data_IF_980545308087
#
_entry.id   IF_980545308087
#
_cell.length_a   1.000
_cell.length_b   1.000
_cell.length_c   1.000
_cell.angle_alpha   90.00
_cell.angle_beta   90.00
_cell.angle_gamma   90.00
#
_symmetry.space_group_name_H-M   'P 1'
#
loop_
_entity.id
_entity.type
_entity.pdbx_description
1 polymer ?
#
# COMPACT_ATOMS: atom_id res chain seq x y z
N UNK A 1 24.18 -13.08 -9.46
CA UNK A 1 23.09 -13.27 -8.73
C UNK A 1 22.44 -13.95 -10.28
N UNK A 2 21.68 -14.88 -9.98
CA UNK A 2 20.74 -15.97 -11.02
C UNK A 2 19.82 -15.21 -11.75
N UNK A 3 19.64 -14.67 -13.40
CA UNK A 3 18.79 -13.83 -13.93
C UNK A 3 17.21 -14.69 -13.90
N UNK A 4 16.97 -15.67 -13.27
CA UNK A 4 15.78 -16.31 -13.60
C UNK A 4 14.95 -16.64 -12.34
N UNK A 5 15.75 -15.88 -11.38
CA UNK A 5 14.40 -16.39 -9.81
C UNK A 5 13.53 -15.01 -10.29
N UNK A 6 11.73 -15.69 -10.42
CA UNK A 6 11.04 -14.33 -10.16
C UNK A 6 11.29 -13.57 -9.03
N UNK A 7 10.49 -12.06 -10.01
CA UNK A 7 10.59 -11.43 -8.83
C UNK A 7 10.16 -11.70 -7.66
N UNK A 8 10.83 -11.16 -5.77
CA UNK A 8 10.24 -11.62 -4.71
C UNK A 8 8.90 -10.82 -4.59
N UNK A 9 8.13 -11.61 -3.96
CA UNK A 9 7.03 -10.86 -3.69
C UNK A 9 6.74 -9.80 -2.95
N UNK A 10 6.06 -8.55 -3.21
CA UNK A 10 6.52 -7.24 -2.53
C UNK A 10 6.09 -7.29 -1.32
N UNK A 11 6.92 -7.27 -0.34
CA UNK A 11 6.43 -7.04 1.14
C UNK A 11 7.03 -5.65 1.65
N UNK A 12 6.19 -4.50 1.81
CA UNK A 12 6.33 -2.84 2.05
C UNK A 12 6.03 -2.81 3.09
N UNK A 13 6.97 -2.28 4.06
CA UNK A 13 6.97 -1.35 4.81
C UNK A 13 6.87 0.00 4.53
N UNK A 14 6.23 0.80 4.80
CA UNK A 14 5.35 2.45 4.78
C UNK A 14 6.42 3.08 5.86
N UNK A 15 7.66 3.70 5.76
CA UNK A 15 8.45 4.43 6.31
C UNK A 15 7.95 5.80 6.86
N UNK A 16 7.33 6.74 7.38
CA UNK A 16 6.94 7.78 7.60
C UNK A 16 7.62 8.84 7.63
N UNK A 17 8.33 9.36 7.26
CA UNK A 17 9.23 10.49 7.19
C UNK A 17 9.48 11.54 8.44
N UNK A 18 8.08 12.01 8.48
CA UNK A 18 7.74 12.97 9.50
C UNK A 18 8.32 12.65 10.72
N UNK A 19 8.23 11.29 11.46
CA UNK A 19 8.40 10.88 12.45
C UNK A 19 9.99 10.56 12.68
N UNK A 20 10.98 11.05 12.06
CA UNK A 20 12.00 11.02 12.45
C UNK A 20 12.73 12.50 12.32
N UNK A 21 13.71 12.90 13.29
CA UNK A 21 13.85 14.21 13.16
C UNK A 21 14.68 14.50 11.76
N UNK A 22 15.84 13.88 11.11
CA UNK A 22 15.80 13.75 9.94
C UNK A 22 16.52 12.27 9.03
N UNK A 23 16.62 12.52 7.53
CA UNK A 23 16.79 11.84 6.68
C UNK A 23 17.84 11.06 7.06
N UNK A 24 18.87 11.20 7.90
CA UNK A 24 19.82 10.37 8.46
C UNK A 24 19.54 9.13 9.37
N UNK A 25 18.44 9.96 9.94
CA UNK A 25 18.42 8.52 11.13
C UNK A 25 17.07 7.13 10.36
N UNK A 26 16.53 7.45 9.23
CA UNK A 26 15.82 6.72 8.50
C UNK A 26 16.20 5.51 8.57
N UNK A 27 17.82 5.15 8.34
CA UNK A 27 18.47 4.47 7.67
C UNK A 27 18.64 3.28 9.55
N UNK A 28 17.95 3.99 10.64
CA UNK A 28 18.02 3.48 11.87
C UNK A 28 16.84 2.04 11.79
N UNK A 29 15.39 1.95 11.00
CA UNK A 29 14.95 1.57 11.41
C UNK A 29 14.88 0.12 10.43
N UNK A 30 16.11 -0.10 9.11
CA UNK A 30 16.25 -1.27 8.18
C UNK A 30 16.70 -2.34 9.29
N UNK A 31 17.15 -2.52 10.21
CA UNK A 31 17.43 -4.20 10.50
C UNK A 31 16.00 -4.74 11.04
N UNK A 32 14.87 -3.64 12.00
CA UNK A 32 13.73 -3.51 12.07
C UNK A 32 12.83 -3.97 11.16
N UNK A 33 12.61 -3.67 10.47
CA UNK A 33 12.13 -3.52 9.20
C UNK A 33 12.39 -4.96 8.23
N UNK A 34 13.61 -5.15 7.83
CA UNK A 34 14.63 -6.60 7.60
C UNK A 34 14.31 -7.87 8.65
N UNK A 35 13.85 -7.57 10.02
CA UNK A 35 13.73 -8.63 11.13
C UNK A 35 12.37 -9.21 10.92
N UNK A 36 11.39 -8.23 10.32
CA UNK A 36 10.22 -8.62 10.32
C UNK A 36 9.88 -9.58 8.96
N UNK A 37 10.70 -9.31 7.98
CA UNK A 37 10.89 -10.37 6.47
C UNK A 37 10.30 -9.16 5.64
N UNK A 38 10.39 -7.81 5.98
CA UNK A 38 9.96 -6.82 4.43
C UNK A 38 10.80 -6.60 3.51
N UNK A 39 10.94 -6.41 2.48
CA UNK A 39 11.91 -6.49 1.32
C UNK A 39 11.60 -5.31 0.67
N UNK A 40 11.09 -4.73 0.97
CA UNK A 40 10.55 -2.98 -0.14
C UNK A 40 10.46 -1.99 1.43
N UNK A 41 11.01 -0.41 1.28
CA UNK A 41 10.35 0.35 2.46
C UNK A 41 9.65 1.62 1.43
N UNK A 42 8.90 1.67 1.36
CA UNK A 42 8.08 3.01 0.84
C UNK A 42 8.47 4.26 1.74
N UNK A 43 8.62 5.19 1.35
CA UNK A 43 8.90 6.71 1.82
C UNK A 43 7.91 7.77 0.98
N UNK A 44 7.32 7.91 2.04
CA UNK A 44 5.66 9.12 1.57
C UNK A 44 6.80 10.53 1.20
N UNK A 45 6.28 11.73 0.46
CA UNK A 45 7.09 12.42 -0.54
C UNK A 45 7.72 13.52 0.58
N UNK A 46 9.15 13.50 -0.10
CA UNK A 46 10.67 14.33 1.06
C UNK A 46 10.56 15.21 0.03
N UNK A 47 10.19 15.89 -0.88
CA UNK A 47 10.23 16.87 -1.58
C UNK A 47 10.05 18.22 -0.63
N UNK A 48 10.96 19.43 -0.97
CA UNK A 48 10.50 20.59 -0.60
C UNK A 48 8.89 20.83 -0.57
N UNK A 49 7.98 21.19 0.24
CA UNK A 49 6.70 21.43 0.55
C UNK A 49 6.12 23.10 -0.04
N UNK A 50 5.04 22.89 0.12
CA UNK A 50 4.77 24.52 -0.01
C UNK A 50 3.95 25.00 1.47
N UNK A 51 3.59 26.04 0.90
CA UNK A 51 2.44 26.77 2.96
C UNK A 51 1.93 26.05 3.79
N UNK A 52 1.23 24.76 2.67
CA UNK A 52 0.52 24.22 3.65
C UNK A 52 1.13 23.15 4.88
N UNK A 53 2.51 22.91 4.10
CA UNK A 53 3.60 22.17 4.79
C UNK A 53 3.32 20.33 4.38
N UNK A 54 2.14 20.17 3.99
CA UNK A 54 1.51 18.75 3.61
C UNK A 54 2.56 18.31 2.69
N UNK A 55 3.55 16.88 2.50
CA UNK A 55 4.19 16.35 2.03
C UNK A 55 3.73 16.17 0.45
N UNK A 56 2.66 16.13 0.62
CA UNK A 56 1.83 15.37 -1.12
C UNK A 56 1.73 17.38 -1.32
N UNK A 57 2.05 18.84 -0.74
CA UNK A 57 1.87 19.19 -1.47
C UNK A 57 3.47 20.13 -2.19
N UNK A 58 3.72 19.48 -3.22
CA UNK A 58 5.28 19.27 -3.66
C UNK A 58 5.55 21.12 -4.10
N UNK A 59 6.56 21.60 -3.82
CA UNK A 59 6.96 22.70 -4.29
C UNK A 59 7.90 23.23 -5.35
N UNK A 60 9.25 21.78 -4.78
CA UNK A 60 9.89 21.62 -5.80
C UNK A 60 10.26 20.42 -5.81
N UNK A 61 10.32 19.71 -6.63
CA UNK A 61 10.88 18.15 -6.82
C UNK A 61 12.49 17.72 -6.69
N UNK A 62 13.03 18.81 -6.96
CA UNK A 62 15.09 18.67 -7.13
C UNK A 62 14.99 19.22 -6.16
N UNK A 63 14.16 19.40 -4.75
CA UNK A 63 14.92 20.06 -3.36
C UNK A 63 14.42 18.79 -1.79
N UNK A 64 15.07 18.77 -1.19
CA UNK A 64 15.15 17.55 0.27
C UNK A 64 14.23 18.88 0.91
N UNK A 65 12.49 18.76 1.69
CA UNK A 65 12.02 19.10 2.55
C UNK A 65 13.39 19.59 3.50
N UNK A 66 13.61 21.38 3.75
CA UNK A 66 14.16 21.16 4.76
C UNK A 66 13.61 20.47 6.48
N UNK A 67 12.31 20.12 6.38
CA UNK A 67 12.25 19.25 7.78
C UNK A 67 13.07 18.00 8.07
N UNK A 68 13.86 17.54 6.79
CA UNK A 68 14.09 16.15 6.90
C UNK A 68 15.70 16.47 7.41
N UNK A 69 16.29 18.02 7.28
CA UNK A 69 17.74 17.68 7.24
C UNK A 69 18.35 18.84 8.87
N UNK A 70 19.31 18.35 8.65
CA UNK A 70 20.06 19.53 9.84
C UNK A 70 20.13 21.12 9.53
N UNK A 71 19.87 21.50 10.48
CA UNK A 71 19.71 23.02 10.41
C UNK A 71 21.08 23.83 9.77
N UNK A 72 20.73 24.26 8.42
CA UNK A 72 21.95 25.18 7.75
C UNK A 72 22.34 23.96 6.85
N UNK A 73 21.89 22.86 6.32
CA UNK A 73 22.19 21.69 5.60
C UNK A 73 21.53 22.20 4.40
N UNK A 74 21.89 22.32 3.04
CA UNK A 74 21.45 22.82 1.65
C UNK A 74 20.28 21.30 1.08
N UNK A 75 19.15 21.79 0.71
CA UNK A 75 17.84 21.27 0.27
C UNK A 75 18.41 20.53 -1.09
N UNK A 76 19.39 20.99 -1.75
CA UNK A 76 19.99 20.52 -2.93
C UNK A 76 20.70 19.10 -3.04
N UNK A 77 21.23 19.09 -1.93
CA UNK A 77 22.32 18.04 -1.10
C UNK A 77 21.23 16.46 -1.42
N UNK A 78 21.53 15.65 -1.91
CA UNK A 78 20.63 14.28 -1.89
C UNK A 78 21.39 13.23 -1.51
N UNK A 79 22.91 13.99 -1.18
CA UNK A 79 23.63 13.16 -0.55
C UNK A 79 23.06 12.00 0.75
N UNK A 80 22.49 12.77 1.18
CA UNK A 80 21.53 11.81 2.47
C UNK A 80 20.89 10.28 2.22
N UNK A 81 20.02 11.17 1.33
CA UNK A 81 18.98 10.25 0.56
C UNK A 81 19.84 8.66 -0.11
N UNK A 82 21.09 9.32 -1.25
CA UNK A 82 21.71 8.49 -1.55
C UNK A 82 22.41 7.34 -0.65
N UNK A 83 22.25 8.15 0.12
CA UNK A 83 23.25 7.12 1.54
C UNK A 83 22.17 6.01 2.21
N UNK A 84 20.68 6.57 2.32
CA UNK A 84 20.01 5.80 2.18
C UNK A 84 19.44 4.80 1.29
N UNK A 85 19.41 4.95 0.24
CA UNK A 85 18.60 3.78 -0.66
C UNK A 85 20.12 3.01 -0.67
N UNK A 86 21.43 3.25 -0.48
CA UNK A 86 22.61 2.21 -0.49
C UNK A 86 22.37 1.77 0.57
N UNK A 87 22.07 1.89 2.01
CA UNK A 87 21.88 1.45 2.87
C UNK A 87 20.91 0.20 2.99
N UNK A 88 19.87 0.71 2.09
CA UNK A 88 18.47 -0.25 1.97
C UNK A 88 19.10 -1.75 1.23
N UNK A 89 19.79 -1.23 -0.16
CA UNK A 89 20.33 -2.40 -1.11
C UNK A 89 21.00 -2.99 -0.44
N UNK A 90 22.13 -2.70 0.30
CA UNK A 90 22.92 -3.69 1.21
C UNK A 90 22.36 -3.89 2.27
N UNK A 91 20.95 -4.20 3.05
CA UNK A 91 20.35 -4.88 3.79
C UNK A 91 19.66 -5.64 2.58
N UNK A 92 19.92 -6.11 1.53
CA UNK A 92 18.71 -6.69 0.31
C UNK A 92 17.02 -5.75 0.43
N UNK A 93 16.62 -4.51 -0.09
CA UNK A 93 15.61 -4.04 0.51
C UNK A 93 16.04 -2.78 -0.69
N UNK A 94 15.20 -2.70 -1.07
CA UNK A 94 14.55 -1.86 -2.70
C UNK A 94 13.86 -0.46 -1.61
N UNK A 95 14.40 0.65 -2.19
CA UNK A 95 13.32 1.73 -1.56
C UNK A 95 12.42 1.70 -2.93
N UNK A 96 10.55 2.20 -2.72
CA UNK A 96 9.99 2.64 -3.59
C UNK A 96 9.65 4.00 -3.02
N UNK A 97 9.74 5.46 -3.87
CA UNK A 97 9.12 6.59 -3.41
C UNK A 97 7.65 6.63 -3.50
N UNK A 98 7.16 7.84 -3.39
CA UNK A 98 6.00 8.97 -4.23
C UNK A 98 5.92 9.22 -5.32
N UNK A 99 5.73 8.87 -5.90
CA UNK A 99 5.61 9.82 -7.09
C UNK A 99 4.32 10.77 -7.65
N UNK A 100 3.83 11.83 -7.11
CA UNK A 100 3.63 12.96 -7.59
C UNK A 100 2.94 13.45 -8.66
N UNK A 101 2.36 13.41 -9.48
CA UNK A 101 2.02 14.05 -11.11
C UNK A 101 1.26 14.25 -10.88
N UNK A 102 0.17 14.87 -10.31
CA UNK A 102 -1.51 14.87 -10.88
C UNK A 102 -1.39 16.44 -10.03
N UNK A 103 -0.59 16.99 -9.21
CA UNK A 103 -1.29 18.11 -8.27
C UNK A 103 0.68 18.34 -8.44
N UNK A 104 0.74 19.47 -7.49
CA UNK A 104 1.57 20.32 -6.68
C UNK A 104 0.94 21.41 -5.64
N UNK A 105 2.10 21.40 -4.96
CA UNK A 105 1.68 22.83 -4.18
C UNK A 105 1.11 23.55 -4.84
N UNK A 106 -0.09 24.90 -4.45
CA UNK A 106 -0.61 25.71 -5.70
C UNK A 106 0.64 27.02 -5.41
N UNK A 107 2.06 26.97 -4.54
CA UNK A 107 2.46 28.23 -4.25
C UNK A 107 4.17 27.38 -5.27
N UNK A 108 3.99 26.32 -6.16
CA UNK A 108 4.85 25.59 -6.05
C UNK A 108 5.95 26.61 -7.62
N UNK A 109 7.09 26.50 -7.86
CA UNK A 109 8.21 26.57 -8.76
C UNK A 109 7.28 27.09 -10.19
N UNK A 110 6.88 25.26 -10.11
CA UNK A 110 6.52 25.08 -12.07
C UNK A 110 4.98 25.81 -11.92
N UNK A 111 4.02 26.37 -11.33
CA UNK A 111 3.26 27.25 -11.13
C UNK A 111 3.79 28.73 -12.15
N UNK A 112 4.73 29.44 -11.27
CA UNK A 112 5.31 30.45 -12.17
C UNK A 112 5.96 29.81 -13.03
N UNK A 113 6.80 29.17 -13.56
CA UNK A 113 7.74 29.07 -14.32
C UNK A 113 7.31 28.74 -15.87
N UNK A 114 6.20 27.37 -15.49
CA UNK A 114 5.21 26.95 -16.40
C UNK A 114 3.82 26.74 -16.63
N UNK A 115 3.36 28.11 -16.61
CA UNK A 115 1.89 28.20 -16.07
C UNK A 115 0.68 27.30 -17.19
N UNK A 116 1.26 26.98 -18.17
CA UNK A 116 0.68 26.34 -19.00
C UNK A 116 1.00 24.90 -19.01
N UNK A 117 1.33 24.33 -17.53
CA UNK A 117 0.95 23.05 -17.11
C UNK A 117 -0.01 22.82 -16.17
N UNK A 118 -1.16 23.92 -15.93
CA UNK A 118 -1.93 23.61 -14.96
C UNK A 118 -3.07 24.31 -15.57
N UNK A 119 -4.12 23.31 -14.97
CA UNK A 119 -5.76 23.82 -14.94
C UNK A 119 -6.33 24.97 -14.33
N UNK A 120 -7.11 25.60 -15.35
CA UNK A 120 -7.14 26.89 -15.06
C UNK A 120 -8.71 26.85 -14.87
N UNK A 121 -9.93 27.57 -13.92
CA UNK A 121 -11.16 27.82 -14.52
C UNK A 121 -11.27 29.16 -15.51
N UNK A 122 -13.05 29.26 -15.88
CA UNK A 122 -12.74 30.45 -17.06
C UNK A 122 -12.61 31.63 -16.28
N UNK A 123 -12.41 32.13 -15.27
CA UNK A 123 -11.73 33.33 -14.59
C UNK A 123 -10.18 33.37 -14.88
N UNK A 124 -9.46 32.10 -15.02
CA UNK A 124 -8.06 32.07 -15.11
C UNK A 124 -7.48 31.54 -13.96
N UNK A 125 -8.32 31.64 -12.49
CA UNK A 125 -7.43 30.92 -11.53
C UNK A 125 -7.22 29.29 -11.52
N UNK A 126 -6.20 28.87 -10.72
CA UNK A 126 -6.21 27.46 -10.78
C UNK A 126 -6.59 26.66 -10.17
N UNK A 127 -7.14 25.34 -10.66
CA UNK A 127 -7.80 24.69 -10.18
C UNK A 127 -7.59 23.70 -9.05
N UNK A 128 -7.87 23.27 -7.86
CA UNK A 128 -7.73 22.82 -6.96
C UNK A 128 -7.92 21.25 -7.11
N UNK A 129 -7.50 19.99 -7.06
CA UNK A 129 -7.60 18.36 -7.35
C UNK A 129 -8.63 18.37 -6.28
N UNK A 130 -9.75 17.61 -6.68
CA UNK A 130 -10.88 16.69 -5.38
C UNK A 130 -10.78 15.34 -6.05
N UNK A 131 -11.43 14.94 -5.03
CA UNK A 131 -12.19 13.40 -4.75
C UNK A 131 -13.59 13.61 -4.79
N UNK A 132 -14.46 12.50 -5.71
CA UNK A 132 -15.57 12.58 -4.85
C UNK A 132 -16.05 10.69 -4.68
N UNK A 133 -16.55 10.72 -3.30
CA UNK A 133 -16.43 9.52 -2.55
C UNK A 133 -17.36 8.50 -3.28
N UNK A 134 -17.19 7.50 -3.75
CA UNK A 134 -17.86 6.70 -4.25
C UNK A 134 -19.26 5.91 -4.07
N UNK A 135 -19.40 5.94 -2.42
CA UNK A 135 -20.60 5.96 -1.94
C UNK A 135 -21.47 6.84 -1.53
N UNK A 136 -20.98 8.44 -1.59
CA UNK A 136 -22.05 9.44 -1.91
C UNK A 136 -20.89 10.73 -2.60
N UNK A 137 -22.17 10.62 -3.80
CA UNK A 137 -21.65 11.85 -4.72
C UNK A 137 -21.98 12.97 -4.31
N UNK A 138 -22.27 13.22 -3.19
CA UNK A 138 -22.77 14.56 -2.46
C UNK A 138 -21.14 15.31 -1.26
N UNK A 139 -20.64 13.66 -1.17
CA UNK A 139 -19.27 14.14 -0.60
C UNK A 139 -17.93 14.39 -1.14
N UNK A 140 -17.73 15.52 -1.73
CA UNK A 140 -17.02 16.60 -2.15
C UNK A 140 -15.35 16.68 -1.63
N UNK A 141 -14.41 16.07 -1.58
CA UNK A 141 -13.14 16.72 -0.62
C UNK A 141 -12.02 17.44 -2.12
N UNK A 142 -11.99 18.48 -1.52
CA UNK A 142 -11.55 19.37 -2.37
C UNK A 142 -10.29 19.70 -2.12
N UNK A 143 -8.82 19.76 -2.34
CA UNK A 143 -7.49 19.99 -2.05
C UNK A 143 -7.18 21.57 -2.47
N UNK A 144 -7.30 22.62 -1.39
CA UNK A 144 -7.27 24.01 -1.95
C UNK A 144 -6.16 24.69 -1.78
N UNK A 145 -5.11 23.58 -1.38
CA UNK A 145 -3.86 23.83 -1.13
C UNK A 145 -2.93 23.46 -2.07
N UNK A 146 -3.55 22.85 -3.21
CA UNK A 146 -2.81 22.13 -4.65
C UNK A 146 -3.49 22.42 -5.51
N UNK A 147 -2.22 22.66 -6.77
CA UNK A 147 -2.76 23.14 -8.16
C UNK A 147 -2.73 21.93 -8.70
N UNK A 148 -4.00 21.69 -9.19
CA UNK A 148 -3.94 20.29 -10.34
C UNK A 148 -3.46 20.74 -11.72
N UNK A 149 -2.68 19.52 -12.01
CA UNK A 149 -1.57 19.75 -13.64
C UNK A 149 -2.29 19.42 -14.30
N UNK A 150 -2.64 19.93 -15.46
CA UNK A 150 -2.85 19.86 -16.79
C UNK A 150 -2.57 18.22 -17.83
N UNK A 151 -2.06 17.10 -17.35
CA UNK A 151 -1.75 16.77 -17.73
C UNK A 151 -2.02 16.02 -19.00
N UNK A 152 -3.28 16.51 -19.53
CA UNK A 152 -4.31 15.75 -20.56
C UNK A 152 -4.26 17.08 -21.95
N UNK A 153 -4.47 18.02 -21.69
CA UNK A 153 -5.00 19.29 -22.32
C UNK A 153 -3.91 20.52 -22.82
N UNK A 154 -2.57 20.37 -21.64
CA UNK A 154 -1.47 21.46 -21.37
C UNK A 154 -1.35 21.92 -23.11
N UNK A 155 -1.59 23.16 -23.24
CA UNK A 155 -0.40 23.63 -24.05
C UNK A 155 0.81 22.80 -24.42
N UNK A 156 1.69 22.85 -23.76
CA UNK A 156 2.63 22.36 -23.86
C UNK A 156 2.78 20.67 -22.78
N UNK A 157 2.36 20.25 -23.36
CA UNK A 157 1.72 18.46 -22.87
C UNK A 157 3.32 17.86 -22.42
N UNK A 158 3.48 18.23 -24.22
CA UNK A 158 5.34 17.48 -24.51
C UNK A 158 6.29 17.73 -23.53
N UNK A 159 6.58 19.33 -22.98
CA UNK A 159 7.31 19.46 -22.21
C UNK A 159 7.23 19.38 -20.74
N UNK A 160 5.77 19.19 -20.43
CA UNK A 160 5.35 18.51 -18.89
C UNK A 160 5.35 16.84 -18.82
N UNK A 161 5.53 16.45 -20.30
CA UNK A 161 5.72 14.88 -19.98
C UNK A 161 7.21 14.48 -19.89
N UNK A 162 7.86 15.17 -20.41
CA UNK A 162 9.47 14.63 -20.98
C UNK A 162 9.76 15.13 -18.65
N UNK A 163 9.27 16.44 -18.46
CA UNK A 163 9.36 16.79 -17.43
C UNK A 163 9.62 15.78 -16.30
N UNK A 164 8.41 15.20 -16.02
CA UNK A 164 8.18 13.79 -15.68
C UNK A 164 9.07 12.39 -15.69
N UNK A 165 9.26 12.34 -17.08
CA UNK A 165 10.24 11.49 -17.32
C UNK A 165 11.32 11.80 -16.94
N UNK A 166 12.32 13.01 -16.92
CA UNK A 166 13.33 13.09 -16.53
C UNK A 166 13.34 13.42 -14.98
N UNK A 167 12.41 13.31 -13.78
CA UNK A 167 12.16 13.31 -12.85
C UNK A 167 12.56 11.99 -12.38
N UNK A 168 11.63 10.79 -13.15
CA UNK A 168 11.79 9.22 -12.65
C UNK A 168 13.18 8.87 -12.89
N UNK A 169 13.57 9.41 -14.04
CA UNK A 169 15.17 9.25 -14.31
C UNK A 169 16.23 9.85 -12.97
N UNK A 170 15.94 10.98 -12.87
CA UNK A 170 16.65 11.42 -11.99
C UNK A 170 16.67 10.87 -10.08
N UNK A 171 15.57 9.92 -10.01
CA UNK A 171 15.40 9.11 -8.90
C UNK A 171 16.22 7.90 -9.22
N UNK A 172 16.04 7.26 -10.19
CA UNK A 172 16.47 5.85 -10.81
C UNK A 172 17.86 5.72 -10.83
N UNK A 173 18.69 7.02 -11.09
CA UNK A 173 20.29 7.16 -11.26
C UNK A 173 20.47 7.47 -9.64
N UNK A 174 19.80 7.79 -8.50
CA UNK A 174 20.02 7.54 -7.47
C UNK A 174 19.99 6.37 -6.81
N UNK A 175 19.49 5.20 -7.81
CA UNK A 175 19.39 3.93 -7.48
C UNK A 175 17.73 3.48 -6.39
N UNK A 176 16.63 4.41 -6.66
CA UNK A 176 15.32 4.28 -6.61
C UNK A 176 14.75 3.34 -7.17
N UNK A 177 13.78 2.07 -6.97
CA UNK A 177 13.78 0.95 -7.83
C UNK A 177 12.04 0.81 -7.90
N UNK A 178 11.24 1.85 -6.88
CA UNK A 178 9.40 2.03 -7.05
C UNK A 178 8.56 2.89 -6.57
N UNK A 179 8.21 3.32 -7.74
CA UNK A 179 7.25 4.43 -7.60
C UNK A 179 6.07 3.78 -7.18
N UNK A 180 5.01 4.99 -6.07
CA UNK A 180 3.74 4.75 -5.50
C UNK A 180 3.45 5.58 -6.27
N UNK A 181 2.46 5.09 -7.24
CA UNK A 181 1.85 6.66 -8.06
C UNK A 181 0.81 7.23 -7.18
N UNK A 182 0.72 8.70 -7.04
CA UNK A 182 -0.66 9.12 -6.18
C UNK A 182 -1.27 9.47 -6.96
N UNK A 183 -2.76 8.97 -6.29
CA UNK A 183 -4.22 9.27 -7.39
C UNK A 183 -3.94 8.93 -8.71
N UNK A 184 -3.76 7.28 -9.11
CA UNK A 184 -2.93 7.22 -10.46
C UNK A 184 -4.17 7.20 -11.32
N UNK A 185 -5.56 7.06 -11.25
CA UNK A 185 -6.69 6.97 -11.73
C UNK A 185 -6.76 8.91 -12.13
N UNK A 186 -6.76 9.45 -11.29
CA UNK A 186 -6.54 11.02 -12.15
C UNK A 186 -5.83 11.30 -12.96
N UNK A 187 -4.80 10.30 -13.80
CA UNK A 187 -3.58 10.72 -14.58
C UNK A 187 -3.67 10.13 -15.78
N UNK A 188 -3.78 10.68 -16.42
CA UNK A 188 -4.36 9.48 -18.18
C UNK A 188 -3.21 8.97 -18.30
N UNK A 189 -3.78 7.74 -18.86
CA UNK A 189 -3.32 6.49 -18.94
C UNK A 189 -2.01 6.32 -20.17
N UNK A 190 -2.34 7.14 -21.17
CA UNK A 190 -1.04 7.47 -21.87
C UNK A 190 -0.14 8.11 -20.98
N UNK A 191 -0.01 9.16 -20.67
CA UNK A 191 1.38 9.38 -19.60
C UNK A 191 1.76 7.97 -18.74
N UNK A 192 0.98 7.46 -18.01
CA UNK A 192 1.47 6.39 -17.57
C UNK A 192 2.60 5.66 -18.01
N UNK A 193 1.64 4.84 -19.63
CA UNK A 193 2.15 4.07 -21.07
C UNK A 193 3.46 4.83 -21.38
N UNK A 194 3.49 6.30 -21.01
CA UNK A 194 4.83 6.74 -21.48
C UNK A 194 6.18 6.78 -20.40
N UNK A 195 6.08 6.77 -19.29
CA UNK A 195 6.61 7.22 -17.93
C UNK A 195 7.19 5.71 -17.90
N UNK A 196 6.30 4.76 -17.50
CA UNK A 196 6.16 3.24 -17.28
C UNK A 196 7.62 2.49 -18.37
N UNK A 197 6.73 2.86 -19.28
CA UNK A 197 7.98 2.53 -20.96
C UNK A 197 9.06 2.93 -20.66
N UNK A 198 9.41 4.47 -20.85
CA UNK A 198 10.38 4.84 -20.46
C UNK A 198 11.46 4.72 -19.19
N UNK A 199 10.92 4.35 -18.42
CA UNK A 199 11.72 4.30 -17.02
C UNK A 199 12.11 2.54 -17.46
N UNK A 200 10.84 1.08 -17.67
CA UNK A 200 11.22 -0.15 -17.72
C UNK A 200 12.37 -0.26 -18.35
N UNK A 201 12.61 0.59 -20.01
CA UNK A 201 13.46 0.42 -20.53
C UNK A 201 15.06 0.84 -20.55
N UNK A 202 15.12 2.26 -19.31
CA UNK A 202 16.44 2.43 -18.90
C UNK A 202 17.02 1.44 -17.54
N UNK A 203 15.67 0.71 -16.76
CA UNK A 203 15.67 0.33 -15.56
C UNK A 203 14.60 -0.64 -15.56
N UNK A 204 14.79 -2.00 -16.07
CA UNK A 204 13.74 -3.06 -16.68
C UNK A 204 13.27 -3.51 -15.24
N UNK A 205 13.96 -3.54 -14.05
CA UNK A 205 13.17 -3.92 -12.44
C UNK A 205 12.76 -2.96 -12.08
N UNK A 206 12.85 -1.79 -12.04
CA UNK A 206 12.12 -0.70 -11.65
C UNK A 206 10.21 -1.08 -11.70
N UNK A 207 9.68 -1.00 -10.64
CA UNK A 207 8.41 -1.42 -10.34
C UNK A 207 7.66 -0.06 -9.89
N UNK A 208 6.28 -0.06 -10.37
CA UNK A 208 5.06 1.16 -10.52
C UNK A 208 3.97 0.59 -9.87
N UNK A 209 3.50 1.37 -8.84
CA UNK A 209 2.82 0.58 -7.98
C UNK A 209 1.22 1.83 -8.04
N UNK A 210 0.20 1.83 -8.60
CA UNK A 210 -1.19 2.55 -8.58
C UNK A 210 -1.59 2.77 -7.63
N UNK A 211 -1.66 3.73 -6.72
CA UNK A 211 -2.57 4.20 -5.87
C UNK A 211 -4.21 4.42 -6.24
N UNK A 212 -4.79 3.29 -5.55
CA UNK A 212 -6.46 3.20 -6.55
C UNK A 212 -7.14 2.97 -5.07
N UNK A 213 -7.01 3.33 -3.69
CA UNK A 213 -8.15 3.05 -3.08
C UNK A 213 -9.04 3.77 -2.97
N UNK A 214 -9.93 3.73 -2.55
CA UNK A 214 -11.26 4.29 -3.35
C UNK A 214 -11.84 4.48 -4.45
N UNK A 215 -11.16 4.25 -4.84
CA UNK A 215 -11.74 4.18 -6.54
C UNK A 215 -13.28 3.76 -6.77
N UNK A 216 -13.46 3.95 -8.03
CA UNK A 216 -14.67 3.08 -8.99
C UNK A 216 -13.95 1.85 -9.99
N UNK A 217 -14.68 1.18 -10.21
CA UNK A 217 -14.12 0.02 -10.63
C UNK A 217 -13.92 0.35 -12.03
N UNK A 218 -14.62 1.35 -12.55
CA UNK A 218 -14.39 2.46 -13.86
C UNK A 218 -12.86 3.04 -13.75
N UNK A 219 -12.89 3.72 -12.81
CA UNK A 219 -11.36 4.40 -12.69
C UNK A 219 -10.02 3.48 -13.16
N UNK A 220 -10.34 2.24 -12.34
CA UNK A 220 -9.29 1.37 -12.05
C UNK A 220 -9.04 0.64 -13.25
N UNK A 221 -10.41 0.33 -14.01
CA UNK A 221 -10.13 -0.13 -15.48
C UNK A 221 -9.17 0.66 -16.65
N UNK A 222 -9.33 2.48 -16.56
CA UNK A 222 -8.97 3.14 -17.51
C UNK A 222 -6.96 2.69 -17.20
N UNK A 223 -6.62 2.13 -16.42
CA UNK A 223 -5.20 1.32 -16.16
C UNK A 223 -4.75 0.62 -16.76
N UNK A 224 -5.88 -0.08 -17.29
CA UNK A 224 -5.70 -1.48 -18.02
C UNK A 224 -4.56 -1.03 -19.46
N UNK A 225 -3.35 -1.99 -19.15
CA UNK A 225 -2.45 -1.74 -20.51
C UNK A 225 -1.40 -0.34 -20.44
N UNK A 226 -1.34 -0.17 -18.77
CA UNK A 226 -0.78 1.23 -18.60
C UNK A 226 0.50 0.50 -18.40
N UNK A 227 1.28 -0.85 -17.63
CA UNK A 227 2.41 -1.36 -17.55
C UNK A 227 2.32 -1.29 -16.31
N UNK A 228 1.77 -0.90 -15.08
CA UNK A 228 1.38 -1.21 -13.42
C UNK A 228 2.00 -2.01 -13.66
N UNK A 229 2.80 -2.87 -12.21
CA UNK A 229 3.15 -3.99 -12.20
C UNK A 229 2.18 -4.23 -10.46
N UNK A 230 1.89 -3.23 -9.74
CA UNK A 230 0.77 -3.90 -9.02
C UNK A 230 -0.30 -2.45 -8.46
N UNK A 231 -1.38 -2.91 -8.14
CA UNK A 231 -2.59 -1.74 -7.93
C UNK A 231 -2.39 -2.61 -6.16
N UNK A 232 -3.16 -0.63 -5.66
CA UNK A 232 -3.35 -0.91 -4.21
C UNK A 232 -5.07 -1.22 -4.18
N UNK A 233 -5.64 -2.25 -3.62
CA UNK A 233 -6.86 -2.17 -3.24
C UNK A 233 -7.83 -1.88 -2.46
N UNK A 234 -8.99 -1.72 -2.03
CA UNK A 234 -9.91 -1.60 -0.88
C UNK A 234 -9.86 -2.62 -0.16
N UNK A 235 -9.44 -3.65 -0.07
CA UNK A 235 -10.31 -4.90 1.29
C UNK A 235 -9.67 -4.72 2.58
N UNK A 236 -9.00 -3.53 2.96
CA UNK A 236 -9.02 -2.76 4.35
C UNK A 236 -10.41 -2.48 5.08
N UNK A 237 -11.18 -1.92 3.88
CA UNK A 237 -12.36 -1.83 3.90
C UNK A 237 -13.62 -3.00 4.32
N UNK A 238 -13.47 -4.43 3.51
CA UNK A 238 -14.13 -5.46 3.81
C UNK A 238 -14.35 -5.94 5.41
N UNK A 239 -15.58 -5.72 5.18
CA UNK A 239 -16.32 -6.43 6.49
C UNK A 239 -16.55 -7.75 6.54
N UNK A 240 -16.28 -8.68 5.36
CA UNK A 240 -16.63 -10.21 4.85
C UNK A 240 -18.51 -10.25 4.94
N UNK A 241 -18.96 -8.96 4.53
CA UNK A 241 -20.27 -8.94 4.46
C UNK A 241 -21.39 -8.97 3.23
N UNK A 242 -20.33 -8.44 2.50
CA UNK A 242 -20.62 -8.64 0.77
C UNK A 242 -19.98 -8.95 -0.27
N UNK A 243 -20.16 -9.11 -1.64
CA UNK A 243 -19.13 -9.53 -2.22
C UNK A 243 -18.40 -8.50 -3.30
N UNK A 244 -18.37 -7.01 -2.75
CA UNK A 244 -17.92 -6.22 -3.91
C UNK A 244 -15.69 -6.57 -3.39
N UNK A 245 -15.49 -6.82 -2.54
CA UNK A 245 -14.47 -7.01 -2.27
C UNK A 245 -13.34 -7.98 -3.40
N UNK A 246 -14.14 -8.96 -3.68
CA UNK A 246 -13.92 -10.25 -4.66
C UNK A 246 -14.35 -9.90 -5.77
N UNK A 247 -15.35 -9.10 -6.27
CA UNK A 247 -15.50 -8.37 -7.37
C UNK A 247 -14.64 -7.63 -7.50
N UNK A 248 -14.16 -6.74 -6.92
CA UNK A 248 -12.75 -5.43 -7.05
C UNK A 248 -12.16 -6.79 -7.28
N UNK A 249 -11.58 -7.29 -6.75
CA UNK A 249 -10.32 -8.27 -6.68
C UNK A 249 -10.26 -9.21 -8.36
N UNK A 250 -11.10 -9.61 -8.71
CA UNK A 250 -11.82 -10.76 -10.12
C UNK A 250 -11.21 -9.00 -10.97
N UNK A 251 -11.71 -7.85 -10.65
CA UNK A 251 -11.53 -6.88 -11.35
C UNK A 251 -9.91 -6.18 -11.95
N UNK A 252 -9.68 -5.97 -10.95
CA UNK A 252 -8.50 -5.59 -10.41
C UNK A 252 -6.71 -6.41 -11.06
N UNK A 253 -7.36 -8.23 -11.47
CA UNK A 253 -6.41 -8.88 -11.75
C UNK A 253 -5.94 -9.01 -13.03
N UNK A 254 -7.20 -8.71 -13.84
CA UNK A 254 -7.11 -7.53 -15.05
C UNK A 254 -6.00 -6.99 -15.79
N UNK A 255 -5.73 -5.89 -14.77
CA UNK A 255 -5.01 -4.92 -15.03
C UNK A 255 -3.65 -5.08 -14.37
N UNK A 256 -3.20 -5.68 -13.14
CA UNK A 256 -2.09 -5.99 -12.65
C UNK A 256 -2.03 -6.57 -11.16
N UNK A 257 -1.88 -7.43 -10.34
CA UNK A 257 -1.47 -8.16 -9.27
C UNK A 257 -1.76 -6.98 -8.21
N UNK A 258 -2.49 -7.26 -6.86
CA UNK A 258 -2.62 -6.53 -6.03
C UNK A 258 -1.98 -6.39 -5.07
N UNK A 259 -1.94 -5.44 -4.35
CA UNK A 259 -1.42 -4.86 -2.64
C UNK A 259 -2.33 -4.69 -1.89
N UNK A 260 -2.43 -5.52 -0.94
CA UNK A 260 -3.29 -5.00 0.35
C UNK A 260 -2.77 -5.10 1.36
N UNK A 261 -3.36 -4.14 2.34
CA UNK A 261 -2.87 -3.66 3.53
C UNK A 261 -4.14 -3.65 4.63
N UNK A 262 -3.48 -4.09 5.93
CA UNK A 262 -4.79 -3.87 7.52
C UNK A 262 -5.38 -2.14 7.55
N UNK A 263 -4.12 -0.93 7.19
CA UNK A 263 -4.15 0.15 7.28
C UNK A 263 -2.92 0.69 6.15
N UNK A 264 -3.12 1.97 6.03
CA UNK A 264 -2.16 3.11 5.03
C UNK A 264 -1.79 4.18 6.15
N UNK A 265 -1.42 5.13 5.62
CA UNK A 265 -0.79 6.59 5.75
C UNK A 265 -2.12 7.02 5.87
N UNK A 266 -3.39 6.88 5.34
CA UNK A 266 -4.50 7.63 4.26
C UNK A 266 -5.08 7.01 5.47
N UNK A 267 -5.32 5.83 5.81
CA UNK A 267 -6.78 5.79 6.64
C UNK A 267 -6.84 5.51 8.18
N UNK A 268 -7.78 5.56 9.14
CA UNK A 268 -7.64 5.78 10.33
C UNK A 268 -6.63 4.65 10.86
N UNK A 269 -6.23 4.25 11.86
CA UNK A 269 -5.00 3.75 12.51
C UNK A 269 -6.40 2.01 13.33
N UNK A 270 -6.24 1.12 12.62
CA UNK A 270 -7.01 0.33 13.42
C UNK A 270 -6.66 -0.25 15.24
N UNK A 271 -5.99 0.27 15.90
CA UNK A 271 -5.91 0.31 16.85
C UNK A 271 -6.98 1.58 17.84
N UNK A 272 -6.98 2.55 17.13
CA UNK A 272 -8.16 3.27 17.60
C UNK A 272 -9.67 2.86 16.50
N UNK A 273 -10.00 2.07 15.72
CA UNK A 273 -11.06 2.02 15.42
C UNK A 273 -11.63 0.86 16.35
N UNK A 274 -12.81 0.87 16.77
CA UNK A 274 -13.18 -0.10 17.97
C UNK A 274 -13.93 -1.53 17.25
N UNK A 275 -13.29 -2.85 17.83
CA UNK A 275 -13.11 -2.66 19.33
C UNK A 275 -11.45 -2.65 19.51
N UNK A 276 -10.82 -2.21 18.50
CA UNK A 276 -9.08 -1.95 18.49
C UNK A 276 -8.22 -2.94 19.16
N UNK A 277 -8.81 -3.89 19.37
CA UNK A 277 -8.27 -5.05 19.79
C UNK A 277 -6.82 -5.83 19.30
N UNK A 278 -5.89 -6.27 19.99
CA UNK A 278 -4.25 -6.73 19.05
C UNK A 278 -5.08 -7.91 18.31
N UNK A 279 -6.11 -8.77 18.56
CA UNK A 279 -6.48 -9.88 18.07
C UNK A 279 -7.11 -9.35 16.18
N UNK A 280 -7.71 -8.16 16.13
CA UNK A 280 -8.68 -7.14 15.22
C UNK A 280 -7.44 -6.95 14.34
N UNK A 281 -6.06 -6.28 15.00
CA UNK A 281 -5.56 -5.83 14.22
C UNK A 281 -4.41 -7.32 13.28
N UNK A 282 -4.25 -8.26 14.52
CA UNK A 282 -3.53 -9.57 13.60
C UNK A 282 -4.13 -10.30 12.61
N UNK A 283 -6.01 -9.92 12.70
CA UNK A 283 -7.22 -10.83 12.13
C UNK A 283 -7.08 -9.79 10.19
N UNK A 284 -6.79 -8.65 10.89
CA UNK A 284 -7.10 -7.51 9.73
C UNK A 284 -5.21 -7.62 8.82
N UNK A 285 -4.64 -8.06 9.13
CA UNK A 285 -2.86 -7.91 8.52
C UNK A 285 -2.69 -9.50 7.77
N UNK A 286 -3.09 -10.26 8.66
CA UNK A 286 -3.30 -11.58 8.21
C UNK A 286 -4.24 -12.18 7.08
N UNK A 287 -5.07 -11.58 7.05
CA UNK A 287 -6.10 -11.07 5.96
C UNK A 287 -5.55 -10.79 4.74
N UNK A 288 -4.68 -9.22 4.80
CA UNK A 288 -3.90 -8.33 3.83
C UNK A 288 -2.91 -9.53 3.50
N UNK A 289 -2.07 -10.11 4.13
CA UNK A 289 -1.03 -10.87 3.42
C UNK A 289 -1.26 -11.88 2.79
N UNK A 290 -3.14 -12.38 2.79
CA UNK A 290 -2.93 -13.45 1.95
C UNK A 290 -4.05 -13.72 1.19
N UNK A 291 -4.71 -12.20 0.95
CA UNK A 291 -5.57 -11.90 0.15
C UNK A 291 -4.99 -11.59 -1.17
N UNK A 292 -3.74 -11.29 -1.35
CA UNK A 292 -3.24 -9.75 -2.60
C UNK A 292 -1.48 -10.49 -2.84
N UNK A 293 -1.43 -10.75 -3.92
CA UNK A 293 0.46 -10.73 -4.02
C UNK A 293 0.97 -10.36 -3.21
N UNK A 294 0.91 -8.48 -3.13
CA UNK A 294 1.68 -8.19 -2.20
C UNK A 294 1.44 -7.57 -0.67
N UNK A 295 2.03 -6.84 -0.33
CA UNK A 295 1.10 -6.50 1.44
C UNK A 295 2.10 -5.20 1.32
N UNK A 296 1.37 -4.42 1.92
CA UNK A 296 1.98 -2.69 2.66
C UNK A 296 1.60 -3.29 4.23
N UNK A 297 2.47 -2.38 4.81
CA UNK A 297 2.01 -2.07 6.38
C UNK A 297 2.82 -0.53 6.74
N UNK A 298 1.82 0.26 7.57
CA UNK A 298 2.47 1.72 7.52
C UNK A 298 3.63 1.20 8.80
N UNK A 299 4.47 1.92 9.28
CA UNK A 299 5.42 2.45 10.56
C UNK A 299 4.27 2.54 11.76
N UNK A 300 4.18 1.72 13.00
CA UNK A 300 3.64 1.97 14.42
C UNK A 300 2.52 1.05 14.42
N UNK A 301 2.28 0.49 13.11
CA UNK A 301 1.34 -0.59 13.07
C UNK A 301 1.37 -1.88 13.92
N UNK A 302 2.60 -2.28 14.12
CA UNK A 302 3.58 -3.21 14.71
C UNK A 302 3.40 -3.04 16.11
N UNK A 303 3.38 -1.65 16.45
CA UNK A 303 3.44 -1.29 18.25
C UNK A 303 1.73 -0.84 18.63
N UNK A 304 1.15 -1.20 17.51
CA UNK A 304 -0.69 -0.76 18.03
C UNK A 304 -0.62 0.69 18.13
N UNK A 305 -0.17 1.72 16.73
CA UNK A 305 -0.01 3.25 17.10
C UNK A 305 -2.02 3.55 17.03
N UNK A 306 -2.29 4.52 17.74
CA UNK A 306 -3.54 5.07 17.61
C UNK A 306 -3.15 6.43 16.84
N UNK A 307 -2.39 6.90 16.92
CA UNK A 307 -2.57 8.44 16.17
C UNK A 307 -2.17 8.17 14.99
N UNK A 308 -3.55 8.63 14.30
CA UNK A 308 -3.82 8.82 12.55
C UNK A 308 -2.02 9.47 12.00
N UNK A 309 -1.53 9.04 11.24
CA UNK A 309 -0.64 9.37 10.30
C UNK A 309 -1.25 11.31 9.84
N UNK A 310 -0.54 12.00 10.20
CA UNK A 310 -0.94 13.38 9.47
C UNK A 310 0.66 13.84 8.84
N UNK A 311 0.32 13.93 7.35
CA UNK A 311 1.07 14.49 6.47
C UNK A 311 1.50 15.51 6.26
N UNK A 312 0.70 16.47 7.36
CA UNK A 312 0.66 18.46 6.79
C UNK A 312 1.41 18.46 8.97
N UNK A 313 1.42 17.87 9.98
CA UNK A 313 1.39 18.54 11.01
C UNK A 313 2.65 17.23 11.96
N UNK A 314 2.13 16.46 11.58
CA UNK A 314 3.46 15.04 12.40
C UNK A 314 4.54 15.71 12.45
N UNK A 315 5.28 15.49 13.38
CA UNK A 315 6.69 15.26 14.35
C UNK A 315 6.89 13.81 15.19
N UNK A 316 8.64 13.93 15.26
CA UNK A 316 9.07 12.61 15.87
C UNK A 316 8.48 12.34 17.59
N UNK A 317 7.85 13.35 17.67
CA UNK A 317 7.06 13.72 18.93
C UNK A 317 5.46 12.97 19.30
N UNK A 318 4.89 12.28 18.08
CA UNK A 318 3.97 12.27 17.27
C UNK A 318 4.06 10.29 17.52
N UNK A 319 5.06 9.70 17.59
CA UNK A 319 5.63 8.72 18.08
C UNK A 319 4.85 8.01 19.10
N UNK A 320 4.29 7.01 18.74
CA UNK A 320 3.18 6.66 20.39
C UNK A 320 4.04 5.46 21.15
N UNK A 321 4.57 5.65 22.70
CA UNK A 321 4.29 4.50 22.82
C UNK A 321 4.17 2.90 22.96
N UNK A 322 4.85 1.80 22.47
CA UNK A 322 4.32 0.63 22.52
C UNK A 322 3.26 -0.14 22.97
N UNK A 323 1.70 -0.06 22.67
CA UNK A 323 0.73 -0.75 23.45
C UNK A 323 0.92 -2.91 23.66
N UNK A 324 1.61 -3.07 22.44
CA UNK A 324 2.25 -4.12 22.08
C UNK A 324 3.01 -4.37 20.97
N UNK A 325 3.67 -5.09 21.25
CA UNK A 325 4.86 -5.67 20.22
C UNK A 325 4.47 -6.95 18.94
N UNK A 326 3.95 -6.35 17.79
CA UNK A 326 3.97 -7.99 16.58
C UNK A 326 4.85 -8.14 15.87
N UNK A 327 6.18 -7.61 16.23
CA UNK A 327 7.13 -7.46 15.48
C UNK A 327 7.55 -9.37 14.97
N UNK A 328 7.74 -10.19 15.92
CA UNK A 328 8.07 -11.20 16.09
C UNK A 328 6.72 -11.82 15.14
N UNK A 329 5.44 -11.59 15.34
CA UNK A 329 4.51 -12.53 14.93
C UNK A 329 4.15 -12.16 13.32
N UNK A 330 4.50 -10.48 13.37
CA UNK A 330 4.43 -10.21 11.38
C UNK A 330 5.63 -10.95 10.70
N UNK A 331 6.85 -11.04 11.54
CA UNK A 331 7.62 -12.02 10.96
C UNK A 331 6.81 -13.80 10.56
N UNK A 332 6.84 -14.24 11.68
CA UNK A 332 6.01 -15.20 11.33
C UNK A 332 4.91 -15.28 10.20
N UNK A 333 4.41 -14.51 9.99
CA UNK A 333 2.77 -14.41 8.88
C UNK A 333 3.30 -14.08 7.51
N UNK A 334 4.63 -13.28 7.31
CA UNK A 334 5.35 -12.92 6.52
C UNK A 334 5.94 -14.24 5.90
N UNK A 335 6.84 -14.78 6.95
CA UNK A 335 7.63 -16.17 6.45
C UNK A 335 6.32 -17.48 6.04
N UNK A 336 5.20 -16.84 6.64
CA UNK A 336 4.22 -18.41 6.21
C UNK A 336 3.83 -18.16 4.67
N UNK A 337 3.35 -16.27 4.13
CA UNK A 337 3.24 -16.23 3.21
C UNK A 337 4.43 -16.44 2.17
N UNK A 338 5.42 -15.88 2.30
CA UNK A 338 6.56 -16.83 1.45
C UNK A 338 6.60 -18.20 1.50
N UNK A 339 5.96 -18.57 2.29
CA UNK A 339 6.53 -20.18 2.14
C UNK A 339 4.82 -21.00 1.31
N UNK A 340 4.18 -20.26 1.69
CA UNK A 340 3.11 -20.70 0.77
C UNK A 340 2.40 -20.60 -0.75
N UNK A 341 2.87 -21.01 -1.59
CA UNK A 341 3.16 -20.79 -3.06
C UNK A 341 1.39 -19.91 -3.60
N UNK A 342 0.61 -20.71 -3.48
CA UNK A 342 -0.50 -19.54 -3.49
C UNK A 342 -1.07 -18.22 -2.82
N UNK A 343 0.06 -17.76 -1.60
CA UNK A 343 -0.45 -16.59 -0.98
C UNK A 343 0.76 -15.77 -1.84
N UNK A 344 1.44 -16.49 -2.84
CA UNK A 344 2.89 -15.55 -3.99
C UNK A 344 1.97 -15.09 -5.18
N UNK A 345 0.78 -15.38 -5.13
CA UNK A 345 -0.20 -14.85 -6.79
C UNK A 345 -1.40 -14.34 -6.38
N UNK A 346 -1.72 -13.56 -7.18
CA UNK A 346 -3.02 -13.03 -6.85
C UNK A 346 -4.09 -13.90 -6.95
N UNK A 347 -4.05 -14.72 -7.70
CA UNK A 347 -5.15 -15.83 -8.02
C UNK A 347 -6.31 -15.61 -7.68
N UNK A 348 -7.58 -16.64 -7.47
CA UNK A 348 -9.19 -16.20 -7.33
C UNK A 348 -9.54 -16.46 -6.09
N UNK A 349 -10.39 -15.97 -5.59
CA UNK A 349 -11.16 -16.09 -4.29
C UNK A 349 -12.51 -16.48 -4.83
N UNK A 350 -13.50 -17.04 -3.91
CA UNK A 350 -14.25 -18.00 -3.58
C UNK A 350 -15.27 -17.84 -2.56
N UNK A 351 -16.12 -17.04 -2.39
CA UNK A 351 -16.90 -17.21 -0.74
C UNK A 351 -17.31 -18.79 -0.99
N UNK A 352 -17.26 -19.47 -0.11
CA UNK A 352 -18.01 -21.07 0.27
C UNK A 352 -19.38 -20.55 1.00
N UNK A 353 -19.32 -19.60 1.67
CA UNK A 353 -20.69 -19.57 2.92
C UNK A 353 -21.32 -18.50 2.18
N UNK A 354 -22.66 -18.24 2.78
CA UNK A 354 -23.14 -16.58 2.54
C UNK A 354 -22.67 -15.54 3.43
N UNK A 355 -22.64 -14.67 2.88
CA UNK A 355 -21.90 -13.24 3.41
C UNK A 355 -22.76 -12.57 4.47
N UNK A 356 -24.05 -13.29 4.73
CA UNK A 356 -24.65 -12.81 6.06
C UNK A 356 -24.42 -14.18 7.44
N UNK A 357 -23.50 -15.09 6.86
CA UNK A 357 -23.04 -16.07 8.46
C UNK A 357 -22.09 -14.94 9.07
N UNK A 358 -22.12 -15.61 10.57
CA UNK A 358 -21.26 -15.09 11.49
C UNK A 358 -19.65 -15.64 11.01
N UNK A 359 -19.66 -16.59 10.43
CA UNK A 359 -18.47 -17.24 10.08
C UNK A 359 -18.35 -17.03 8.38
N UNK A 360 -17.10 -16.70 7.71
CA UNK A 360 -17.14 -16.96 6.47
C UNK A 360 -15.97 -17.66 5.99
N UNK A 361 -16.16 -18.85 5.00
CA UNK A 361 -15.56 -19.10 4.44
C UNK A 361 -14.87 -19.10 3.02
N UNK A 362 -13.67 -18.52 2.80
CA UNK A 362 -12.83 -17.88 1.58
C UNK A 362 -12.22 -19.08 0.78
N UNK A 363 -11.88 -19.58 -0.27
CA UNK A 363 -11.48 -20.72 -0.45
C UNK A 363 -10.31 -19.79 -1.93
N UNK A 364 -8.87 -19.52 -1.88
CA UNK A 364 -8.07 -19.14 -2.39
C UNK A 364 -7.48 -20.13 -3.62
N UNK A 365 -7.37 -19.92 -4.61
CA UNK A 365 -7.01 -20.64 -5.68
C UNK A 365 -6.24 -20.25 -5.78
N UNK A 366 -4.98 -21.24 -6.93
CA UNK A 366 -4.00 -20.49 -7.92
C UNK A 366 -4.24 -20.36 -9.14
N UNK A 367 -3.84 -18.76 -9.72
CA UNK A 367 -3.79 -19.41 -11.04
C UNK A 367 -2.53 -20.35 -11.80
N UNK A 368 -1.79 -20.86 -11.03
CA UNK A 368 -0.85 -21.99 -11.73
C UNK A 368 -1.36 -23.51 -11.12
N UNK A 369 -0.49 -23.93 -10.59
CA UNK A 369 -0.65 -25.60 -10.02
C UNK A 369 -0.10 -25.35 -8.57
N UNK A 370 -0.33 -24.12 -7.66
CA UNK A 370 -0.38 -24.33 -6.57
C UNK A 370 -1.34 -24.87 -5.84
N UNK A 371 -1.78 -25.65 -4.55
CA UNK A 371 -2.46 -26.07 -3.88
C UNK A 371 -3.68 -25.14 -3.23
N UNK A 372 -4.81 -25.38 -3.41
CA UNK A 372 -5.40 -24.36 -2.74
C UNK A 372 -5.22 -24.14 -1.02
N UNK A 373 -6.28 -23.08 -0.21
CA UNK A 373 -6.27 -22.47 1.12
C UNK A 373 -7.53 -22.34 1.48
N UNK A 374 -8.11 -22.94 2.03
CA UNK A 374 -9.67 -22.20 2.24
C UNK A 374 -9.54 -21.54 3.79
N UNK A 375 -9.50 -20.27 4.13
CA UNK A 375 -9.45 -19.24 4.95
C UNK A 375 -10.78 -19.45 5.39
N UNK A 376 -11.23 -19.59 6.80
CA UNK A 376 -11.97 -19.37 7.91
C UNK A 376 -12.25 -17.97 8.61
N UNK A 377 -13.28 -17.28 8.98
CA UNK A 377 -12.88 -16.00 9.26
C UNK A 377 -14.49 -15.59 10.05
N UNK A 378 -13.83 -15.47 11.79
CA UNK A 378 -14.97 -15.09 12.62
C UNK A 378 -15.06 -13.50 12.36
N UNK A 379 -16.05 -13.19 12.07
CA UNK A 379 -16.37 -11.84 11.73
C UNK A 379 -16.70 -10.81 12.83
N UNK A 380 -17.33 -11.40 13.83
CA UNK A 380 -17.66 -11.02 15.12
C UNK A 380 -15.63 -10.71 15.81
N UNK A 381 -16.16 -9.30 15.94
CA UNK A 381 -15.13 -8.50 17.05
C UNK A 381 -15.14 -9.19 18.20
N UNK A 382 -15.71 -9.67 18.87
CA UNK A 382 -15.98 -9.62 20.73
C UNK A 382 -16.43 -10.62 20.90
N UNK A 383 -17.31 -11.59 19.47
CA UNK A 383 -17.97 -12.67 20.21
C UNK A 383 -17.24 -14.10 19.53
N UNK A 384 -17.37 -15.38 20.24
CA UNK A 384 -16.46 -16.68 20.27
C UNK A 384 -18.28 -17.25 19.22
N UNK A 385 -17.59 -17.95 18.32
CA UNK A 385 -18.62 -18.52 17.28
C UNK A 385 -17.98 -20.10 17.36
N UNK A 386 -18.93 -21.06 17.21
CA UNK A 386 -18.76 -22.16 16.80
C UNK A 386 -19.32 -22.76 15.51
N UNK A 387 -18.80 -23.73 15.08
CA UNK A 387 -18.65 -24.14 13.89
C UNK A 387 -18.98 -25.61 13.77
N UNK A 388 -19.98 -26.45 13.06
CA UNK A 388 -20.33 -28.18 13.09
C UNK A 388 -19.45 -28.30 12.38
N UNK A 389 -19.37 -29.49 12.02
CA UNK A 389 -19.08 -29.82 10.85
C UNK A 389 -19.64 -30.20 9.75
N UNK A 390 -20.98 -29.83 9.74
CA UNK A 390 -22.01 -30.06 9.15
C UNK A 390 -21.98 -28.91 8.49
N UNK A 391 -21.42 -27.97 8.88
CA UNK A 391 -21.44 -26.53 8.42
C UNK A 391 -20.70 -25.66 8.12
N UNK A 392 -19.36 -26.88 7.86
CA UNK A 392 -18.02 -26.61 6.99
C UNK A 392 -18.48 -27.28 5.66
N UNK A 393 -18.23 -26.40 4.32
CA UNK A 393 -18.14 -26.74 3.14
C UNK A 393 -17.56 -27.77 2.68
N UNK A 394 -17.97 -28.64 2.05
CA UNK A 394 -17.48 -29.49 1.58
C UNK A 394 -15.76 -30.19 0.61
N UNK A 395 -15.99 -29.08 0.73
CA UNK A 395 -14.63 -28.24 0.27
C UNK A 395 -13.17 -28.66 1.16
N UNK A 396 -13.75 -28.32 2.63
CA UNK A 396 -12.93 -28.89 3.83
C UNK A 396 -12.67 -29.81 3.58
N UNK A 397 -13.33 -30.60 3.79
CA UNK A 397 -13.01 -32.41 3.78
C UNK A 397 -11.80 -32.84 3.04
N UNK A 398 -11.36 -32.08 2.15
CA UNK A 398 -10.07 -32.42 1.81
C UNK A 398 -8.65 -31.91 2.57
N UNK A 399 -8.98 -30.65 3.33
CA UNK A 399 -7.51 -30.27 4.09
C UNK A 399 -7.43 -31.02 5.21
N UNK A 400 -6.26 -31.07 5.62
CA UNK A 400 -5.94 -32.56 6.51
C UNK A 400 -5.23 -31.61 7.79
N UNK A 401 -4.54 -30.07 7.77
CA UNK A 401 -4.54 -29.71 8.65
C UNK A 401 -5.07 -28.33 9.03
N UNK A 402 -5.11 -27.47 10.04
CA UNK A 402 -5.96 -26.46 10.18
C UNK A 402 -4.49 -25.63 11.03
N UNK A 403 -4.16 -24.13 10.60
CA UNK A 403 -3.29 -23.27 11.19
C UNK A 403 -4.15 -22.19 11.97
N UNK A 404 -4.02 -21.91 13.35
CA UNK A 404 -4.37 -20.80 14.03
C UNK A 404 -3.20 -19.66 14.14
N UNK A 405 -3.26 -18.65 13.25
CA UNK A 405 -2.23 -17.66 12.77
C UNK A 405 -2.57 -16.50 13.18
N UNK A 406 -3.63 -16.59 14.47
CA UNK A 406 -3.40 -15.35 15.23
C UNK A 406 -2.68 -15.75 16.65
N UNK A 407 -2.21 -16.97 16.99
CA UNK A 407 -1.32 -17.40 17.79
C UNK A 407 0.39 -16.84 17.62
N UNK A 408 1.14 -16.84 18.32
CA UNK A 408 2.42 -17.00 18.12
C UNK A 408 3.39 -17.86 19.07
N UNK A 409 3.97 -18.84 18.62
CA UNK A 409 3.92 -19.28 17.23
C UNK A 409 2.54 -19.75 17.08
N UNK A 410 2.48 -19.75 15.47
CA UNK A 410 1.48 -20.46 14.47
C UNK A 410 1.33 -21.80 15.40
N UNK A 411 0.12 -22.16 15.24
CA UNK A 411 -0.26 -23.67 15.63
C UNK A 411 -1.08 -24.33 14.51
N UNK A 412 -0.63 -25.48 14.41
CA UNK A 412 -0.81 -26.67 13.86
C UNK A 412 -1.37 -27.51 14.61
N UNK A 413 -2.83 -27.88 14.10
CA UNK A 413 -3.75 -29.00 14.49
C UNK A 413 -4.29 -30.21 13.34
N UNK A 414 -4.73 -31.31 13.40
CA UNK A 414 -5.68 -31.75 12.64
C UNK A 414 -7.43 -31.30 12.88
N UNK A 415 -7.97 -30.82 11.75
CA UNK A 415 -8.90 -30.25 11.46
C UNK A 415 -10.34 -31.05 12.46
N UNK A 416 -10.64 -30.29 13.59
CA UNK A 416 -11.92 -30.69 14.27
C UNK A 416 -12.87 -30.96 13.98
N UNK A 417 -13.89 -32.05 14.50
CA UNK A 417 -15.19 -31.98 14.18
C UNK A 417 -16.22 -30.63 14.55
N UNK A 418 -15.99 -30.02 15.71
CA UNK A 418 -16.25 -28.49 15.57
C UNK A 418 -15.17 -27.16 16.03
N UNK A 419 -15.05 -26.73 15.07
CA UNK A 419 -14.32 -25.25 15.17
C UNK A 419 -15.02 -24.49 15.85
N UNK A 420 -14.50 -23.87 17.45
CA UNK A 420 -14.62 -23.45 17.85
C UNK A 420 -13.49 -21.55 17.90
N UNK A 421 -13.82 -20.93 16.98
CA UNK A 421 -13.48 -19.38 16.28
C UNK A 421 -13.81 -18.28 18.07
N UNK A 422 -12.27 -18.00 18.17
CA UNK A 422 -11.91 -16.80 19.20
C UNK A 422 -12.85 -15.62 18.52
N UNK A 423 -13.09 -14.25 19.20
CA UNK A 423 -13.39 -13.28 18.47
C UNK A 423 -11.96 -12.78 17.62
N UNK A 424 -12.63 -12.52 15.71
CA UNK A 424 -12.08 -12.13 15.15
C UNK A 424 -10.69 -12.89 14.58
N UNK A 425 -11.11 -14.14 15.01
CA UNK A 425 -10.52 -15.03 14.85
C UNK A 425 -10.23 -15.43 13.35
N UNK A 426 -8.59 -15.87 12.66
CA UNK A 426 -8.94 -16.29 11.59
C UNK A 426 -7.89 -17.99 11.24
N UNK A 427 -8.29 -18.65 10.49
CA UNK A 427 -7.71 -19.65 10.20
C UNK A 427 -7.31 -20.12 9.03
N UNK A 428 -6.25 -21.08 8.83
CA UNK A 428 -6.29 -21.56 7.89
C UNK A 428 -6.56 -23.34 7.54
N UNK A 429 -7.11 -23.79 6.45
CA UNK A 429 -6.90 -25.01 6.24
C UNK A 429 -6.31 -25.36 4.96
N UNK A 430 -5.51 -26.37 5.30
CA UNK A 430 -4.25 -26.53 4.07
C UNK A 430 -3.83 -28.03 3.54
N UNK A 431 -3.37 -28.24 2.80
CA UNK A 431 -3.52 -29.80 2.35
C UNK A 431 -2.48 -30.15 2.88
#
# INVERSE_FOLDING_TARGET
MNPSAAPAIPLIFNLFPRHFETIDEWASCIPHVRGMGFNWIFVNPFHMTGFSGSLYAIKNYYQLNPLFLKKGQDTSDWHPLKKFVAACKDSSIEMIMDLVVNHTAFDSFLVKTNPDWFKRDAQGRLVSPHAIDPANADNVTVWGDLAEVDNLESKDRKGLWDYWDKLVLYFQEMGVRGFRCDAAYQVPADLWKFLIGSAKKRYPRTVFLAETLGCTLDQIAELKGTGFDYLFNSSKYWNFDKPWCLEQHEGNKEIAPSISFPESHDTPRLADEKPGTVDVQKMRYAFASMFSKGLLMPSGFEYGARKRIDVVKATPKDVEPPQWDLSAWIKEINELKAATPVFCEEGSWTALTPYDNDVVFLKKQSDGDAKPVLVCVNKHMEAQQEVDANDVPEEAASFRRMLRVLTSPVRESAVPRTLTLKPAEIVLFTC
#
